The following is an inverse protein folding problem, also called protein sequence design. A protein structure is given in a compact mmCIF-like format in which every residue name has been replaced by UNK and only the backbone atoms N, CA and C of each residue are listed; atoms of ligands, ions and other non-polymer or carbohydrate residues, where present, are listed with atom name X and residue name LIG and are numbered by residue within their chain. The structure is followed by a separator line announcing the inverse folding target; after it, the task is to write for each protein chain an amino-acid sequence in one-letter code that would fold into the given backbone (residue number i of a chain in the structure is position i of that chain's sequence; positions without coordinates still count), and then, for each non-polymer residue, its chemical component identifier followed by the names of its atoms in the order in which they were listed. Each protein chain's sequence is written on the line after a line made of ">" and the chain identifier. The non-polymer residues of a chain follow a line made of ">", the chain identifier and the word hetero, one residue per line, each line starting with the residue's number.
data_IF_843559077718
#
_entry.id   IF_843559077718
#
_cell.length_a   1.000
_cell.length_b   1.000
_cell.length_c   1.000
_cell.angle_alpha   90.00
_cell.angle_beta   90.00
_cell.angle_gamma   90.00
#
_symmetry.space_group_name_H-M   'P 1'
#
loop_
_entity.id
_entity.type
_entity.pdbx_description
1 polymer ?
#
# COMPACT_ATOMS: atom_id res chain seq x y z
N UNK A 1 5.33 2.14 1.11
CA UNK A 1 5.03 1.19 2.51
C UNK A 1 6.02 0.60 2.84
N UNK A 2 6.96 -0.03 2.62
CA UNK A 2 8.01 -0.06 3.80
C UNK A 2 8.80 0.98 4.22
N UNK A 3 8.85 1.97 3.62
CA UNK A 3 9.51 3.22 4.32
C UNK A 3 9.22 3.90 5.57
N UNK A 4 7.55 3.55 6.10
CA UNK A 4 7.20 4.07 7.28
C UNK A 4 6.93 5.50 6.89
N UNK A 5 5.98 5.86 5.55
CA UNK A 5 5.59 7.06 5.35
C UNK A 5 3.93 6.87 4.89
N UNK A 6 3.26 8.08 5.55
CA UNK A 6 2.06 7.62 4.87
C UNK A 6 1.83 7.92 3.12
N UNK A 7 0.77 7.11 3.02
CA UNK A 7 0.63 7.56 1.26
C UNK A 7 -0.66 7.53 1.47
N UNK A 8 -0.45 9.16 0.01
CA UNK A 8 -2.10 9.51 -0.11
C UNK A 8 -2.05 8.90 -2.22
N UNK A 9 -3.27 7.75 -2.54
CA UNK A 9 -2.81 7.52 -3.70
C UNK A 9 -4.36 7.75 -4.40
N UNK A 10 -4.18 7.37 -6.12
CA UNK A 10 -5.56 7.55 -7.17
C UNK A 10 -6.11 7.14 -6.55
N UNK A 11 -7.44 7.32 -6.72
CA UNK A 11 -8.80 6.36 -6.28
C UNK A 11 -8.92 5.29 -7.34
N UNK A 12 -8.24 4.18 -7.47
CA UNK A 12 -8.16 2.79 -8.60
C UNK A 12 -8.38 1.58 -7.56
N UNK A 13 -8.89 0.85 -8.38
CA UNK A 13 -9.06 -0.68 -7.66
C UNK A 13 -7.52 -1.37 -7.09
N UNK A 14 -6.84 -1.30 -8.10
CA UNK A 14 -5.44 -1.82 -7.62
C UNK A 14 -4.34 -0.93 -6.32
N UNK A 15 -5.21 0.15 -6.39
CA UNK A 15 -4.43 1.19 -5.18
C UNK A 15 -4.96 0.44 -3.78
N UNK A 16 -6.32 0.53 -3.79
CA UNK A 16 -7.38 0.21 -2.73
C UNK A 16 -6.74 -1.08 -2.37
N UNK A 17 -6.17 -2.28 -2.82
CA UNK A 17 -5.73 -3.33 -3.11
C UNK A 17 -4.66 -3.79 -2.43
N UNK A 18 -3.40 -2.96 -3.03
CA UNK A 18 -2.71 -3.17 -2.63
C UNK A 18 -2.21 -2.37 -1.50
N UNK A 19 -3.02 -0.85 -0.92
CA UNK A 19 -3.01 -0.49 0.40
C UNK A 19 -3.98 -1.50 1.59
N UNK A 20 -4.74 -2.65 1.08
CA UNK A 20 -6.25 -2.63 2.18
C UNK A 20 -6.52 -1.91 2.42
N UNK A 21 -7.33 -0.96 1.71
CA UNK A 21 -8.04 0.34 1.82
C UNK A 21 -7.49 1.44 2.72
N UNK A 22 -6.39 1.31 3.14
CA UNK A 22 -5.70 1.83 4.38
C UNK A 22 -4.71 2.96 3.84
N UNK A 23 -4.81 3.40 3.22
CA UNK A 23 -4.19 4.55 3.03
C UNK A 23 -5.50 5.95 2.49
N UNK A 24 -5.18 7.28 2.11
CA UNK A 24 -5.60 8.19 1.39
C UNK A 24 -5.75 7.87 -0.45
N UNK A 25 -7.39 8.36 -0.95
CA UNK A 25 -7.47 8.15 -1.78
C UNK A 25 -8.26 9.41 -2.48
N UNK A 26 -7.64 9.96 -3.34
CA UNK A 26 -7.64 10.85 -4.28
C UNK A 26 -8.81 11.06 -5.98
N UNK A 27 -9.15 11.16 -6.21
CA UNK A 27 -9.79 11.59 -7.61
C UNK A 27 -9.38 12.57 -8.65
N UNK A 28 -9.34 13.57 -8.29
CA UNK A 28 -8.77 14.75 -8.76
C UNK A 28 -7.77 15.85 -8.01
N UNK A 29 -7.18 16.70 -8.66
CA UNK A 29 -6.11 17.54 -8.01
C UNK A 29 -6.91 17.87 -6.86
N UNK A 30 -7.97 18.53 -6.94
CA UNK A 30 -8.65 19.39 -5.63
C UNK A 30 -8.46 18.39 -4.48
N UNK A 31 -9.03 17.06 -4.66
CA UNK A 31 -9.30 16.36 -3.43
C UNK A 31 -8.06 15.95 -3.11
N UNK A 32 -6.93 16.05 -3.34
CA UNK A 32 -5.59 15.95 -3.55
C UNK A 32 -5.05 17.30 -2.83
N UNK A 33 -5.59 18.59 -3.39
CA UNK A 33 -4.82 19.50 -2.40
C UNK A 33 -5.88 19.51 -0.88
N UNK A 34 -6.83 19.06 -0.66
CA UNK A 34 -7.82 19.15 0.19
C UNK A 34 -7.34 18.51 1.31
N UNK A 35 -7.02 17.10 1.03
CA UNK A 35 -6.24 16.05 1.86
C UNK A 35 -4.61 16.73 2.33
N UNK A 36 -4.18 17.44 1.51
CA UNK A 36 -2.77 18.21 1.63
C UNK A 36 -3.01 19.05 3.19
N UNK A 37 -4.12 19.78 2.93
CA UNK A 37 -4.60 20.82 3.60
C UNK A 37 -4.37 20.14 4.98
N UNK A 38 -5.88 19.46 5.30
CA UNK A 38 -6.38 18.93 6.22
C UNK A 38 -5.67 17.40 7.27
N UNK A 39 -5.10 17.35 6.39
CA UNK A 39 -3.99 15.65 7.02
C UNK A 39 -3.64 16.03 8.34
N UNK A 40 -3.76 15.47 9.45
CA UNK A 40 -3.58 15.59 10.77
C UNK A 40 -2.06 14.67 11.05
N UNK A 41 -1.07 14.77 12.16
CA UNK A 41 -0.03 14.23 12.34
C UNK A 41 -0.70 12.92 13.08
N UNK A 42 -1.73 13.06 14.20
CA UNK A 42 -2.02 11.37 14.01
C UNK A 42 -2.66 10.69 13.09
N UNK A 43 -3.04 11.05 11.85
CA UNK A 43 -3.41 10.47 10.91
C UNK A 43 -2.65 9.90 10.02
N UNK A 44 -1.27 11.13 10.05
CA UNK A 44 -0.19 10.65 9.00
C UNK A 44 0.43 9.41 9.99
N UNK A 45 0.81 9.72 10.99
CA UNK A 45 1.62 8.42 11.89
C UNK A 45 0.37 6.97 11.72
N UNK A 46 -1.18 6.89 11.52
CA UNK A 46 -1.75 5.97 11.51
C UNK A 46 -1.37 5.53 9.97
N UNK A 47 -1.47 6.24 9.09
CA UNK A 47 -1.18 5.64 8.01
C UNK A 47 0.12 5.07 7.50
N UNK A 48 1.20 5.50 8.12
CA UNK A 48 2.43 5.35 8.08
C UNK A 48 2.85 3.74 8.59
N UNK A 49 2.04 4.03 10.03
CA UNK A 49 2.43 2.80 10.19
C UNK A 49 1.62 1.37 9.51
N UNK A 50 0.62 1.74 9.27
CA UNK A 50 -0.55 1.10 8.35
C UNK A 50 0.39 0.69 7.32
N UNK A 51 0.85 1.04 6.27
CA UNK A 51 1.79 0.86 5.02
C UNK A 51 2.71 0.47 5.61
N UNK A 52 3.64 0.20 6.94
CA UNK A 52 4.56 -0.51 6.93
C UNK A 52 4.14 -2.13 7.54
N UNK A 53 2.75 -2.04 8.22
CA UNK A 53 2.44 -3.53 8.07
C UNK A 53 1.86 -4.37 7.03
N UNK A 54 1.61 -3.74 6.32
CA UNK A 54 1.39 -4.17 4.91
C UNK A 54 2.34 -4.61 4.31
N UNK A 55 3.59 -3.37 4.43
CA UNK A 55 4.53 -4.34 3.64
C UNK A 55 5.23 -4.96 3.81
N UNK A 56 5.51 -5.41 5.04
CA UNK A 56 6.00 -6.45 6.23
C UNK A 56 5.41 -7.97 6.04
N UNK A 57 4.11 -8.10 5.76
CA UNK A 57 3.00 -9.04 5.51
C UNK A 57 3.11 -9.43 4.15
N UNK A 58 2.79 -8.54 3.21
CA UNK A 58 2.54 -8.62 1.71
C UNK A 58 3.64 -8.96 1.25
N UNK A 59 4.64 -8.27 1.10
CA UNK A 59 6.07 -7.50 0.14
C UNK A 59 7.23 -7.96 0.70
N UNK A 60 7.34 -9.12 1.11
CA UNK A 60 8.78 -9.64 1.84
C UNK A 60 8.73 -10.73 0.44
N UNK A 61 9.92 -10.74 0.30
CA UNK A 61 11.21 -11.74 -0.64
C UNK A 61 10.44 -13.52 -0.33
N UNK A 62 9.79 -13.51 0.86
CA UNK A 62 9.90 -14.67 1.16
C UNK A 62 8.26 -15.12 1.16
N UNK A 63 7.29 -14.06 1.24
CA UNK A 63 6.20 -14.41 0.54
C UNK A 63 6.01 -14.30 -1.27
N UNK A 64 6.54 -13.30 -1.35
CA UNK A 64 6.86 -13.57 -3.29
C UNK A 64 7.46 -14.90 -3.57
N UNK A 65 8.70 -15.56 -3.07
CA UNK A 65 8.58 -16.72 -3.08
C UNK A 65 7.79 -17.84 -2.97
N UNK A 66 7.04 -17.88 -2.04
CA UNK A 66 6.16 -19.11 -1.67
C UNK A 66 5.01 -18.82 -2.85
N UNK A 67 4.73 -17.84 -3.57
CA UNK A 67 3.30 -17.68 -4.03
C UNK A 67 3.77 -18.26 -5.40
N UNK A 68 5.57 -18.10 -5.98
CA UNK A 68 6.05 -18.10 -6.58
C UNK A 68 6.75 -20.03 -7.30
N UNK A 69 6.57 -20.41 -5.87
CA UNK A 69 6.97 -21.87 -6.15
C UNK A 69 6.32 -22.73 -6.88
N UNK A 70 4.74 -22.87 -6.54
CA UNK A 70 3.94 -23.94 -7.53
C UNK A 70 4.19 -23.82 -8.96
N UNK A 71 4.02 -22.42 -9.77
CA UNK A 71 4.56 -21.72 -11.05
C UNK A 71 5.64 -22.01 -11.28
N UNK A 72 7.13 -22.28 -10.54
CA UNK A 72 8.45 -22.63 -10.73
C UNK A 72 8.56 -24.33 -11.20
N UNK A 73 8.16 -24.56 -9.91
CA UNK A 73 7.84 -26.34 -9.85
C UNK A 73 6.90 -26.98 -11.45
N UNK A 74 6.17 -26.30 -12.16
CA UNK A 74 5.85 -26.32 -13.13
C UNK A 74 6.33 -26.03 -14.35
N UNK A 75 7.49 -25.30 -14.83
CA UNK A 75 7.99 -24.85 -15.71
C UNK A 75 9.81 -25.51 -16.21
N UNK A 76 9.30 -26.42 -14.73
CA UNK A 76 10.84 -27.31 -14.55
C UNK A 76 10.64 -29.06 -14.96
N UNK A 77 9.37 -29.22 -15.34
CA UNK A 77 8.74 -30.80 -15.40
C UNK A 77 8.52 -30.70 -17.07
#
# INVERSE_FOLDING_TARGET
>A
MSLRLPVIAYDIPYNRATTENRALYFKASNDLARILRNITEPERQNISRAMKQIATTRYTWHHITQKLTPALKKCTS
#
